data_IF_643474639708
#
_entry.id   IF_643474639708
#
_cell.length_a   1.000
_cell.length_b   1.000
_cell.length_c   1.000
_cell.angle_alpha   90.00
_cell.angle_beta   90.00
_cell.angle_gamma   90.00
#
_symmetry.space_group_name_H-M   'P 1'
#
loop_
_entity.id
_entity.type
_entity.pdbx_description
1 polymer ?
#
# COMPACT_ATOMS: atom_id res chain seq x y z
N UNK A 1 17.16 -20.75 -2.77
CA UNK A 1 17.88 -19.20 -3.05
C UNK A 1 18.87 -18.94 -4.22
N UNK A 2 17.94 -19.26 -5.62
CA UNK A 2 18.62 -18.11 -6.51
C UNK A 2 19.28 -17.02 -6.35
N UNK A 3 20.50 -17.28 -6.59
CA UNK A 3 21.40 -15.70 -6.73
C UNK A 3 21.44 -15.41 -7.88
N UNK A 4 20.52 -14.38 -8.25
CA UNK A 4 20.10 -13.17 -9.29
C UNK A 4 21.65 -13.09 -9.95
N UNK A 5 21.87 -13.14 -11.18
CA UNK A 5 23.22 -12.84 -11.88
C UNK A 5 23.26 -11.64 -12.49
N UNK A 6 22.02 -10.83 -12.30
CA UNK A 6 22.34 -9.00 -12.56
C UNK A 6 22.72 -8.49 -11.75
N UNK A 7 23.30 -8.53 -10.64
CA UNK A 7 23.71 -7.90 -8.92
C UNK A 7 24.61 -6.88 -9.61
N UNK A 8 24.98 -6.20 -9.98
CA UNK A 8 26.17 -5.12 -10.81
C UNK A 8 26.38 -4.52 -8.80
N UNK A 9 27.62 -5.00 -8.95
CA UNK A 9 28.49 -4.23 -7.06
C UNK A 9 28.96 -2.59 -8.01
N UNK A 10 27.88 -2.21 -7.91
CA UNK A 10 28.51 -0.51 -7.83
C UNK A 10 28.23 -0.01 -6.42
N UNK A 11 28.70 1.92 -6.06
CA UNK A 11 28.51 2.64 -5.30
C UNK A 11 27.18 2.45 -4.19
N UNK A 12 26.25 1.64 -4.78
CA UNK A 12 24.72 1.93 -4.08
C UNK A 12 24.77 -0.09 -3.89
N UNK A 13 25.60 -0.57 -3.67
CA UNK A 13 25.59 -2.16 -2.89
C UNK A 13 25.48 -2.68 -4.04
N UNK A 14 24.53 -4.34 -4.05
CA UNK A 14 24.25 -5.59 -5.10
C UNK A 14 22.71 -4.89 -4.92
N UNK A 15 21.84 -4.27 -5.99
CA UNK A 15 20.76 -3.99 -6.48
C UNK A 15 20.87 -4.81 -7.69
N UNK A 16 19.33 -5.19 -7.78
CA UNK A 16 18.44 -5.38 -8.84
C UNK A 16 19.16 -4.48 -10.33
N UNK A 17 19.65 -4.77 -11.35
CA UNK A 17 19.55 -3.59 -12.53
C UNK A 17 18.22 -3.94 -12.98
N UNK A 18 17.60 -4.85 -13.42
CA UNK A 18 16.28 -4.80 -14.26
C UNK A 18 15.70 -3.97 -13.60
N UNK A 19 15.08 -4.38 -12.16
CA UNK A 19 14.55 -3.89 -11.49
C UNK A 19 14.47 -2.19 -11.14
N UNK A 20 15.59 -1.64 -10.87
CA UNK A 20 15.77 -0.53 -10.73
C UNK A 20 15.64 0.32 -12.02
N UNK A 21 16.19 -0.05 -13.13
CA UNK A 21 16.20 0.96 -14.49
C UNK A 21 14.61 0.91 -14.75
N UNK A 22 13.77 -0.22 -14.62
CA UNK A 22 12.35 -0.40 -15.25
C UNK A 22 11.73 0.92 -14.27
N UNK A 23 11.58 0.55 -13.02
CA UNK A 23 11.26 1.59 -11.88
C UNK A 23 11.84 2.98 -12.37
N UNK A 24 12.59 3.24 -12.77
CA UNK A 24 13.51 4.37 -13.01
C UNK A 24 12.42 5.21 -14.17
N UNK A 25 12.44 4.43 -15.36
CA UNK A 25 12.29 4.80 -16.22
C UNK A 25 10.71 5.34 -16.86
N UNK A 26 10.00 4.36 -15.54
CA UNK A 26 7.98 4.09 -15.89
C UNK A 26 7.99 5.53 -14.89
N UNK A 27 8.62 5.88 -13.77
CA UNK A 27 8.60 6.52 -12.85
C UNK A 27 8.88 8.25 -13.71
N UNK A 28 9.88 8.16 -14.47
CA UNK A 28 10.23 9.47 -15.23
C UNK A 28 9.00 9.47 -16.71
N UNK A 29 9.55 8.89 -16.84
CA UNK A 29 8.23 8.75 -17.82
C UNK A 29 6.28 9.28 -17.58
N UNK A 30 6.37 8.91 -16.46
CA UNK A 30 4.62 9.25 -15.70
C UNK A 30 4.90 10.81 -15.22
N UNK A 31 6.17 11.31 -14.33
CA UNK A 31 6.26 12.53 -14.37
C UNK A 31 6.29 13.40 -14.89
N UNK A 32 7.12 13.29 -16.57
CA UNK A 32 7.40 14.21 -17.73
C UNK A 32 6.07 13.69 -18.22
N UNK A 33 5.01 12.99 -18.82
CA UNK A 33 3.79 13.00 -18.98
C UNK A 33 3.11 14.32 -18.27
N UNK A 34 2.66 14.15 -17.19
CA UNK A 34 2.30 14.70 -16.15
C UNK A 34 2.89 16.50 -16.14
N UNK A 35 3.86 16.35 -16.00
CA UNK A 35 4.54 18.13 -16.47
C UNK A 35 4.59 18.91 -17.60
N UNK A 36 4.56 18.20 -18.46
CA UNK A 36 4.58 18.60 -19.82
C UNK A 36 2.70 18.70 -20.34
N UNK A 37 1.78 17.81 -20.18
CA UNK A 37 0.36 18.26 -20.33
C UNK A 37 -0.45 17.86 -19.28
N UNK A 38 -0.45 18.94 -18.37
CA UNK A 38 -1.61 18.83 -17.13
C UNK A 38 -2.45 18.40 -17.44
N UNK A 39 -3.62 19.05 -18.64
CA UNK A 39 -5.16 19.14 -18.69
C UNK A 39 -5.11 17.57 -19.46
N UNK A 40 -4.10 16.80 -20.04
CA UNK A 40 -4.74 16.22 -20.70
C UNK A 40 -4.43 14.70 -19.85
N UNK A 41 -3.52 14.85 -18.89
CA UNK A 41 -3.25 14.36 -17.96
C UNK A 41 -4.40 13.73 -16.90
N UNK A 42 -4.84 15.25 -16.38
CA UNK A 42 -6.03 14.92 -15.31
C UNK A 42 -7.52 14.45 -16.37
N UNK A 43 -7.39 14.74 -17.72
CA UNK A 43 -8.55 14.20 -17.83
C UNK A 43 -8.41 12.48 -18.46
N UNK A 44 -6.86 11.79 -18.69
CA UNK A 44 -7.04 10.59 -18.47
C UNK A 44 -7.13 9.81 -16.93
N UNK A 45 -6.53 10.45 -16.47
CA UNK A 45 -6.26 9.84 -14.66
C UNK A 45 -7.98 9.89 -14.38
N UNK A 46 -8.80 11.03 -14.48
CA UNK A 46 -10.36 10.85 -14.46
C UNK A 46 -11.16 9.88 -14.85
N UNK A 47 -11.04 9.81 -16.28
CA UNK A 47 -11.29 8.66 -17.06
C UNK A 47 -11.52 7.12 -16.32
N UNK A 48 -9.95 7.27 -16.36
CA UNK A 48 -9.36 6.10 -15.86
C UNK A 48 -10.20 5.79 -14.72
N UNK A 49 -9.56 6.86 -13.58
CA UNK A 49 -10.04 6.48 -11.97
C UNK A 49 -11.91 6.28 -12.48
N UNK A 50 -12.70 6.70 -13.58
CA UNK A 50 -14.12 6.81 -13.20
C UNK A 50 -14.42 5.42 -13.56
N UNK A 51 -13.92 4.87 -14.70
CA UNK A 51 -13.53 3.44 -15.65
C UNK A 51 -13.86 2.55 -14.33
N UNK A 52 -12.56 2.58 -13.48
CA UNK A 52 -12.05 1.88 -12.56
C UNK A 52 -13.36 1.68 -11.69
N UNK A 53 -13.58 2.54 -10.79
CA UNK A 53 -14.70 2.70 -9.78
C UNK A 53 -15.63 2.21 -10.35
N UNK A 54 -16.67 2.50 -11.50
CA UNK A 54 -17.53 1.82 -12.01
C UNK A 54 -17.71 0.56 -12.57
N UNK A 55 -16.36 -0.37 -12.91
CA UNK A 55 -16.61 -1.59 -13.17
C UNK A 55 -15.43 -2.18 -12.35
N UNK A 56 -15.08 -1.64 -11.34
CA UNK A 56 -14.36 -2.62 -10.31
C UNK A 56 -14.89 -2.28 -9.21
N UNK A 57 -15.78 -1.45 -8.83
CA UNK A 57 -16.09 -0.85 -7.32
C UNK A 57 -16.51 -1.79 -6.62
N UNK A 58 -17.17 -3.07 -7.13
CA UNK A 58 -18.22 -4.22 -6.69
C UNK A 58 -16.94 -5.27 -5.91
N UNK A 59 -16.16 -4.81 -7.01
CA UNK A 59 -14.87 -6.18 -6.59
C UNK A 59 -14.27 -5.59 -5.60
N UNK A 60 -13.67 -4.20 -5.58
CA UNK A 60 -12.76 -3.60 -4.22
C UNK A 60 -13.31 -4.26 -3.46
N UNK A 61 -14.99 -3.27 -2.88
CA UNK A 61 -15.70 -3.98 -1.56
C UNK A 61 -15.47 -5.13 -1.23
N UNK A 62 -15.74 -6.06 -2.21
CA UNK A 62 -16.08 -7.56 -1.64
C UNK A 62 -14.50 -8.47 -1.41
N UNK A 63 -13.49 -7.84 -2.08
CA UNK A 63 -11.95 -8.54 -1.64
C UNK A 63 -11.75 -7.30 0.00
N UNK A 64 -12.28 -6.63 -0.01
CA UNK A 64 -11.84 -6.01 1.27
C UNK A 64 -12.55 -6.54 2.64
N UNK A 65 -13.96 -6.34 2.37
CA UNK A 65 -14.61 -7.52 3.11
C UNK A 65 -14.52 -8.79 3.43
N UNK A 66 -13.87 -9.17 2.42
CA UNK A 66 -13.52 -10.67 2.26
C UNK A 66 -11.81 -10.58 3.28
N UNK A 67 -11.00 -9.95 2.80
CA UNK A 67 -9.81 -9.75 3.88
C UNK A 67 -10.38 -9.43 5.33
N UNK A 68 -10.89 -8.34 5.74
CA UNK A 68 -11.43 -8.68 6.78
C UNK A 68 -11.87 -10.12 7.71
N UNK A 69 -13.06 -10.50 6.80
CA UNK A 69 -13.45 -11.96 7.31
C UNK A 69 -12.10 -13.20 7.37
N UNK A 70 -11.28 -12.96 6.26
CA UNK A 70 -10.34 -14.13 6.41
C UNK A 70 -9.25 -13.88 7.62
N UNK A 71 -9.00 -12.22 8.03
CA UNK A 71 -8.52 -12.36 8.89
C UNK A 71 -8.97 -12.41 10.64
N UNK A 72 -10.43 -12.09 10.38
CA UNK A 72 -11.17 -12.62 11.56
C UNK A 72 -11.45 -14.04 11.39
N UNK A 73 -11.19 -14.64 10.43
CA UNK A 73 -11.42 -16.57 10.62
C UNK A 73 -9.52 -17.39 11.30
N UNK A 74 -8.88 -16.26 10.42
CA UNK A 74 -7.12 -16.57 11.09
C UNK A 74 -6.76 -16.37 12.64
N UNK A 75 -7.51 -15.13 13.48
CA UNK A 75 -7.30 -14.63 14.61
C UNK A 75 -8.14 -15.35 15.62
N UNK A 76 -9.28 -16.10 15.16
CA UNK A 76 -10.24 -17.00 15.95
C UNK A 76 -9.64 -18.49 15.84
N UNK A 77 -9.43 -18.79 14.59
CA UNK A 77 -8.94 -19.87 13.99
C UNK A 77 -8.02 -20.57 15.28
N UNK A 78 -7.40 -21.78 14.62
CA UNK A 78 -6.55 -22.43 15.16
C UNK A 78 -5.31 -22.29 14.55
N UNK A 79 -4.60 -21.12 13.66
CA UNK A 79 -3.63 -20.07 13.44
C UNK A 79 -3.46 -19.20 14.30
N UNK A 80 -4.40 -18.76 14.80
CA UNK A 80 -4.09 -17.41 15.49
C UNK A 80 -3.46 -17.48 16.88
N UNK A 81 -3.27 -18.98 17.41
CA UNK A 81 -2.15 -18.98 18.36
C UNK A 81 -0.72 -19.51 18.07
N UNK A 82 -0.61 -19.76 16.97
CA UNK A 82 0.96 -20.54 16.08
C UNK A 82 2.38 -19.20 16.56
N UNK A 83 2.66 -18.79 17.53
CA UNK A 83 3.72 -17.89 17.00
C UNK A 83 4.44 -18.08 16.00
N UNK A 84 4.65 -16.17 15.31
CA UNK A 84 5.12 -16.69 14.24
C UNK A 84 6.86 -16.15 14.89
N UNK A 85 7.67 -17.39 14.78
CA UNK A 85 9.15 -17.02 15.76
C UNK A 85 9.80 -18.66 15.95
N UNK A 86 11.02 -18.94 16.51
CA UNK A 86 11.15 -20.36 16.52
C UNK A 86 10.18 -20.74 17.99
N UNK A 87 10.11 -21.84 17.77
CA UNK A 87 9.47 -22.64 19.05
C UNK A 87 10.17 -22.48 20.49
N UNK A 88 9.62 -21.54 21.35
CA UNK A 88 9.70 -21.47 21.88
C UNK A 88 10.65 -19.64 22.75
N UNK A 89 10.72 -18.97 21.41
CA UNK A 89 11.14 -17.81 21.17
C UNK A 89 10.27 -16.81 21.89
N UNK A 90 10.90 -15.80 22.55
CA UNK A 90 9.73 -14.94 22.93
C UNK A 90 9.64 -13.77 22.40
N UNK A 91 8.74 -12.85 22.64
CA UNK A 91 8.67 -11.48 21.49
C UNK A 91 9.96 -10.72 22.22
N UNK A 92 10.07 -9.95 20.91
CA UNK A 92 11.64 -9.37 20.89
C UNK A 92 11.23 -7.70 21.21
N UNK A 93 10.04 -7.69 21.57
CA UNK A 93 9.58 -6.29 21.89
C UNK A 93 8.08 -6.27 22.87
N UNK A 94 8.27 -5.73 23.70
CA UNK A 94 6.86 -5.36 24.53
C UNK A 94 5.60 -5.26 24.07
N UNK A 95 4.48 -5.76 24.77
CA UNK A 95 3.68 -5.15 24.21
C UNK A 95 2.97 -3.71 23.72
N UNK A 96 3.39 -3.26 24.44
CA UNK A 96 3.36 -1.61 24.36
C UNK A 96 4.04 -1.02 23.63
N UNK A 97 5.61 -1.39 23.26
CA UNK A 97 6.24 -1.17 22.08
C UNK A 97 6.23 -1.42 20.61
N UNK A 98 5.59 -2.86 20.50
CA UNK A 98 4.65 -3.30 19.53
C UNK A 98 3.75 -2.83 18.99
N UNK A 99 2.51 -2.27 20.09
CA UNK A 99 1.33 -1.66 19.42
C UNK A 99 1.71 -0.23 18.72
N UNK A 100 2.81 0.19 19.51
CA UNK A 100 3.39 1.87 18.71
C UNK A 100 3.77 1.88 17.49
N UNK A 101 4.92 0.89 17.44
CA UNK A 101 5.21 0.21 16.15
C UNK A 101 4.50 0.28 15.32
N UNK A 102 3.33 -0.56 15.29
CA UNK A 102 2.00 -0.49 14.29
C UNK A 102 1.53 0.27 14.09
N UNK A 103 1.11 1.61 15.08
CA UNK A 103 0.41 2.95 15.04
C UNK A 103 1.62 3.62 13.94
N UNK A 104 3.04 3.75 14.29
CA UNK A 104 3.96 4.62 13.14
C UNK A 104 3.93 4.03 11.88
N UNK A 105 4.14 2.67 11.94
CA UNK A 105 3.72 2.38 10.12
C UNK A 105 2.48 2.73 9.82
N UNK A 106 1.23 2.54 10.39
CA UNK A 106 -0.08 2.66 9.54
C UNK A 106 -0.83 3.69 9.70
N UNK A 107 -0.45 4.79 10.39
CA UNK A 107 -0.82 6.30 10.21
C UNK A 107 -0.22 7.02 9.09
N UNK A 108 -0.71 7.30 8.36
CA UNK A 108 -0.10 8.08 7.18
C UNK A 108 -0.58 9.20 7.07
N UNK A 109 -0.15 10.18 6.55
CA UNK A 109 -0.54 11.53 5.94
C UNK A 109 -2.01 11.82 5.51
N UNK A 110 -2.48 11.08 4.56
CA UNK A 110 -3.85 10.49 4.35
C UNK A 110 -4.82 10.72 5.53
N UNK A 111 -4.55 10.22 6.50
CA UNK A 111 -5.47 10.01 7.63
C UNK A 111 -5.49 11.45 8.63
N UNK A 112 -4.25 12.37 8.66
CA UNK A 112 -4.15 13.72 9.20
C UNK A 112 -5.16 14.62 7.75
N UNK A 113 -4.84 14.57 6.63
CA UNK A 113 -5.74 15.24 5.35
C UNK A 113 -7.27 14.84 5.49
N UNK A 114 -7.46 13.35 5.79
CA UNK A 114 -9.06 13.15 5.38
C UNK A 114 -9.85 13.16 6.75
N UNK A 115 -8.81 13.03 7.60
CA UNK A 115 -10.00 13.01 8.97
C UNK A 115 -10.55 14.69 9.22
N UNK A 116 -10.41 15.53 8.66
CA UNK A 116 -10.62 16.83 9.02
C UNK A 116 -11.41 16.79 7.42
N UNK A 117 -11.05 16.86 6.28
CA UNK A 117 -11.91 16.83 5.04
C UNK A 117 -12.82 16.01 4.73
N UNK A 118 -13.19 14.67 5.18
CA UNK A 118 -14.17 13.75 5.09
C UNK A 118 -15.31 14.28 5.54
N UNK A 119 -15.21 14.56 6.92
CA UNK A 119 -16.21 15.09 7.44
C UNK A 119 -17.04 16.97 6.90
N UNK A 120 -16.10 17.76 6.58
CA UNK A 120 -16.25 18.89 6.00
C UNK A 120 -17.23 18.79 4.71
N UNK A 121 -16.63 17.55 4.14
CA UNK A 121 -17.01 17.57 2.71
C UNK A 121 -18.43 16.65 2.42
N UNK A 122 -18.94 15.98 3.66
CA UNK A 122 -20.26 15.65 3.81
C UNK A 122 -21.20 16.18 4.83
N UNK A 123 -20.49 17.28 5.40
CA UNK A 123 -21.04 18.85 5.60
C UNK A 123 -21.54 19.41 4.73
N UNK A 124 -20.48 20.03 4.18
CA UNK A 124 -21.18 21.03 2.74
C UNK A 124 -21.97 19.89 1.44
N UNK A 125 -21.76 19.03 1.27
CA UNK A 125 -22.48 18.43 0.26
C UNK A 125 -23.00 17.08 0.91
N UNK A 126 -24.13 16.93 1.66
CA UNK A 126 -24.90 15.93 2.22
C UNK A 126 -25.71 15.40 0.88
N UNK A 127 -25.69 13.95 1.34
CA UNK A 127 -26.76 13.22 0.33
C UNK A 127 -28.06 13.23 0.11
#
# INVERSE_FOLDING_TARGET
MEVNKNASSGLLGRYDVVLFWLTLVVCSFITAFGTLSPKLFEKTLKGMQGWISVNFGWFFLLTVAGFIVYLIWIAAGKYGSIPLGKDGEKAEFSFFEWIAMLFSCGIGIGFIFWAVAEPLYHHASPP
#
